data_IF_355249335443
#
_entry.id   IF_355249335443
#
_cell.length_a   1.000
_cell.length_b   1.000
_cell.length_c   1.000
_cell.angle_alpha   90.00
_cell.angle_beta   90.00
_cell.angle_gamma   90.00
#
_symmetry.space_group_name_H-M   'P 1'
#
loop_
_entity.id
_entity.type
_entity.pdbx_description
1 polymer ?
#
# COMPACT_ATOMS: atom_id res chain seq x y z
N UNK A 1 -44.78 20.98 30.01
CA UNK A 1 -44.23 20.74 28.53
C UNK A 1 -42.93 20.05 29.20
N UNK A 2 -42.41 18.70 29.19
CA UNK A 2 -41.42 18.39 29.57
C UNK A 2 -40.43 17.95 28.65
N UNK A 3 -39.66 18.59 28.36
CA UNK A 3 -38.81 18.50 26.93
C UNK A 3 -37.79 17.07 27.38
N UNK A 4 -37.70 15.93 26.14
CA UNK A 4 -36.79 15.06 25.97
C UNK A 4 -35.82 15.20 25.64
N UNK A 5 -34.83 14.98 26.05
CA UNK A 5 -33.47 15.54 25.60
C UNK A 5 -33.21 14.01 25.00
N UNK A 6 -33.23 13.55 23.42
CA UNK A 6 -33.24 12.64 22.77
C UNK A 6 -31.42 13.06 22.36
N UNK A 7 -30.78 12.84 23.07
CA UNK A 7 -29.11 13.01 22.88
C UNK A 7 -28.03 12.53 21.70
N UNK A 8 -27.32 12.94 21.42
CA UNK A 8 -26.52 12.90 20.51
C UNK A 8 -26.51 11.16 19.27
N UNK A 9 -26.54 10.41 20.25
CA UNK A 9 -25.97 9.12 19.61
C UNK A 9 -26.58 8.79 18.50
N UNK A 10 -27.63 9.14 17.63
CA UNK A 10 -28.91 8.67 16.75
C UNK A 10 -28.29 9.18 15.25
N UNK A 11 -27.45 9.90 14.94
CA UNK A 11 -27.38 10.71 13.98
C UNK A 11 -26.13 9.73 12.97
N UNK A 12 -25.45 8.67 13.34
CA UNK A 12 -24.21 8.33 12.80
C UNK A 12 -24.14 7.35 12.29
N UNK A 13 -25.45 6.40 12.27
CA UNK A 13 -25.45 5.06 11.70
C UNK A 13 -26.01 4.89 10.44
N UNK A 14 -26.46 5.95 9.52
CA UNK A 14 -26.83 5.30 8.26
C UNK A 14 -25.92 5.95 6.88
N UNK A 15 -24.70 5.04 6.32
CA UNK A 15 -24.72 5.39 4.98
C UNK A 15 -23.74 6.46 4.95
N UNK A 16 -22.56 6.93 5.88
CA UNK A 16 -22.21 7.87 5.32
C UNK A 16 -20.30 6.75 5.25
N UNK A 17 -19.70 7.02 3.79
CA UNK A 17 -18.56 7.02 4.13
C UNK A 17 -17.79 7.32 4.54
N UNK A 18 -16.93 6.04 5.32
CA UNK A 18 -15.84 6.39 6.36
C UNK A 18 -14.81 5.77 6.72
N UNK A 19 -13.86 6.79 7.25
CA UNK A 19 -12.38 5.60 7.18
C UNK A 19 -12.73 4.92 8.28
N UNK A 20 -12.15 3.41 8.13
CA UNK A 20 -11.74 2.50 9.43
C UNK A 20 -10.94 2.56 10.21
N UNK A 21 -11.22 2.27 11.54
CA UNK A 21 -10.41 2.52 12.90
C UNK A 21 -10.05 1.27 12.57
N UNK A 22 -8.89 0.64 13.64
CA UNK A 22 -7.92 -0.19 13.82
C UNK A 22 -8.65 -1.45 14.47
N UNK A 23 -9.90 -1.13 14.98
CA UNK A 23 -10.58 -2.41 15.53
C UNK A 23 -11.39 -2.80 14.39
N UNK A 24 -11.63 -2.26 13.60
CA UNK A 24 -12.43 -2.76 12.35
C UNK A 24 -11.26 -3.64 11.17
N UNK A 25 -10.32 -2.89 11.41
CA UNK A 25 -8.96 -3.41 9.84
C UNK A 25 -8.72 -4.69 11.23
N UNK A 26 -8.40 -4.92 12.33
CA UNK A 26 -8.42 -6.14 13.08
C UNK A 26 -9.17 -7.26 12.42
N UNK A 27 -10.22 -7.04 12.65
CA UNK A 27 -11.80 -8.08 12.68
C UNK A 27 -11.56 -8.01 11.04
N UNK A 28 -11.43 -7.55 10.11
CA UNK A 28 -11.51 -7.86 8.46
C UNK A 28 -10.29 -8.32 8.33
N UNK A 29 -9.10 -8.30 8.78
CA UNK A 29 -7.93 -9.30 8.38
C UNK A 29 -8.29 -10.80 9.22
N UNK A 30 -9.00 -10.60 9.98
CA UNK A 30 -8.97 -11.92 10.92
C UNK A 30 -10.13 -12.66 10.79
N UNK A 31 -11.49 -12.28 10.13
CA UNK A 31 -12.56 -13.03 9.68
C UNK A 31 -12.62 -13.25 7.92
N UNK A 32 -11.93 -12.64 7.88
CA UNK A 32 -11.85 -12.45 5.60
C UNK A 32 -10.50 -12.29 5.26
N UNK A 33 -9.65 -12.60 6.11
CA UNK A 33 -8.30 -12.19 5.78
C UNK A 33 -7.63 -11.54 4.41
N UNK A 34 -8.65 -10.24 4.86
CA UNK A 34 -7.93 -8.91 4.04
C UNK A 34 -6.68 -8.56 3.99
N UNK A 35 -5.98 -8.88 4.86
CA UNK A 35 -3.90 -8.82 4.88
C UNK A 35 -3.84 -9.82 5.78
N UNK A 36 -3.03 -10.36 4.82
CA UNK A 36 -2.29 -11.75 5.12
C UNK A 36 -0.77 -11.51 4.42
N UNK A 37 0.74 -11.76 5.21
CA UNK A 37 0.22 -11.90 6.84
C UNK A 37 -0.28 -10.68 7.91
N UNK A 38 -0.59 -11.07 9.23
CA UNK A 38 -0.94 -9.78 9.58
C UNK A 38 -0.62 -9.46 10.96
N UNK A 39 -0.21 -8.17 11.30
CA UNK A 39 0.06 -7.46 12.61
C UNK A 39 -1.05 -6.73 13.53
N UNK A 40 -1.16 -7.28 14.59
CA UNK A 40 -2.23 -6.71 15.04
C UNK A 40 -2.39 -4.70 15.69
N UNK A 41 -1.23 -4.90 16.15
CA UNK A 41 -0.11 -3.64 16.36
C UNK A 41 0.14 -2.94 15.81
N UNK A 42 1.38 -2.10 16.23
CA UNK A 42 2.69 -1.28 15.83
C UNK A 42 3.56 -2.11 16.23
N UNK A 43 4.58 -2.49 15.77
CA UNK A 43 5.79 -3.62 15.26
C UNK A 43 6.96 -2.20 15.24
N UNK A 44 7.73 -1.81 16.36
CA UNK A 44 8.67 -0.93 16.13
C UNK A 44 10.14 -1.35 16.28
N UNK A 45 10.49 -2.37 16.91
CA UNK A 45 11.65 -3.03 16.98
C UNK A 45 11.45 -4.82 16.18
N UNK A 46 12.64 -4.81 16.17
CA UNK A 46 13.01 -6.52 15.82
C UNK A 46 14.19 -7.17 16.29
N UNK A 47 14.55 -8.46 17.00
CA UNK A 47 15.61 -8.61 17.40
C UNK A 47 16.30 -7.54 18.07
N UNK A 48 15.63 -6.66 18.80
CA UNK A 48 16.47 -5.72 19.56
C UNK A 48 16.81 -4.29 18.90
N UNK A 49 16.82 -4.25 17.58
CA UNK A 49 17.14 -3.00 17.01
C UNK A 49 15.73 -2.49 16.62
N UNK A 50 16.03 -0.71 16.47
CA UNK A 50 15.08 -0.46 15.85
C UNK A 50 14.34 -0.71 14.15
N UNK A 51 12.98 -0.43 14.03
CA UNK A 51 13.50 -0.55 12.47
C UNK A 51 12.04 0.81 11.85
N UNK A 52 11.82 1.02 10.78
CA UNK A 52 10.75 1.64 10.77
C UNK A 52 9.42 0.81 10.29
N UNK A 53 8.96 1.75 11.74
CA UNK A 53 7.55 0.57 12.19
C UNK A 53 6.80 -0.01 11.21
N UNK A 54 5.95 -1.00 11.27
CA UNK A 54 4.77 -1.18 10.17
C UNK A 54 4.00 -1.89 11.44
N UNK A 55 2.04 -2.12 10.84
CA UNK A 55 1.74 -2.89 11.33
C UNK A 55 0.00 -1.85 11.57
N UNK A 56 -0.52 -2.44 12.43
CA UNK A 56 -2.22 -1.64 12.79
C UNK A 56 -1.43 0.20 13.39
N UNK A 57 -2.32 1.04 13.14
CA UNK A 57 -2.13 1.92 13.46
C UNK A 57 -3.42 2.77 13.30
N UNK A 58 -4.13 4.24 14.45
CA UNK A 58 -5.65 3.94 14.56
C UNK A 58 -6.25 3.98 13.13
N UNK A 59 -5.91 4.49 12.10
CA UNK A 59 -6.89 4.45 10.86
C UNK A 59 -6.65 4.23 9.56
N UNK A 60 -5.12 3.38 9.94
CA UNK A 60 -4.85 2.57 8.51
C UNK A 60 -4.09 1.41 9.28
N UNK A 61 -2.96 0.79 8.26
CA UNK A 61 -2.02 -0.45 8.54
C UNK A 61 -0.89 0.08 7.62
N UNK A 62 0.29 0.25 8.36
CA UNK A 62 1.42 0.57 7.48
C UNK A 62 2.00 -1.08 7.13
N UNK A 63 2.13 -0.93 6.16
CA UNK A 63 2.62 -2.17 4.84
C UNK A 63 4.17 -2.35 5.05
N UNK A 64 5.02 -3.27 4.77
CA UNK A 64 6.44 -3.81 5.13
C UNK A 64 6.73 -3.67 3.38
N UNK A 65 7.60 -3.57 2.70
CA UNK A 65 8.52 -3.48 1.71
C UNK A 65 9.17 -5.23 1.66
N UNK A 66 9.18 -5.88 0.91
CA UNK A 66 9.75 -7.37 0.49
C UNK A 66 11.06 -7.10 0.45
N UNK A 67 11.88 -8.24 0.18
CA UNK A 67 13.27 -8.33 -0.35
C UNK A 67 13.25 -7.95 -1.59
N UNK A 68 12.79 -8.08 -2.20
CA UNK A 68 12.32 -8.05 -3.89
C UNK A 68 12.57 -6.85 -4.78
N UNK A 69 13.42 -6.13 -5.37
CA UNK A 69 13.53 -4.78 -5.94
C UNK A 69 13.50 -4.94 -7.41
N UNK A 70 13.10 -4.06 -8.02
CA UNK A 70 13.39 -3.51 -9.34
C UNK A 70 13.88 -2.26 -9.57
N UNK A 71 15.21 -1.99 -9.71
CA UNK A 71 15.84 -0.66 -9.83
C UNK A 71 15.91 0.21 -11.10
N UNK A 72 15.55 1.10 -11.28
CA UNK A 72 15.33 1.75 -13.00
C UNK A 72 16.67 1.88 -13.38
N UNK A 73 17.27 1.78 -14.17
CA UNK A 73 18.26 2.20 -15.41
C UNK A 73 17.94 2.58 -16.45
N UNK A 74 18.87 3.75 -17.24
CA UNK A 74 18.49 4.17 -18.57
C UNK A 74 19.34 4.03 -19.15
N UNK A 75 20.40 2.60 -19.22
CA UNK A 75 20.82 2.02 -20.44
C UNK A 75 20.63 1.58 -21.29
N UNK A 76 19.11 0.86 -21.16
CA UNK A 76 18.46 0.23 -22.65
C UNK A 76 17.86 0.70 -22.89
N UNK A 77 17.16 2.15 -23.22
CA UNK A 77 15.61 2.93 -23.53
C UNK A 77 16.73 4.46 -23.45
N UNK A 78 16.15 4.65 -24.63
CA UNK A 78 16.11 6.33 -24.53
C UNK A 78 14.82 7.36 -24.43
N UNK A 79 13.71 6.59 -23.87
CA UNK A 79 12.52 7.46 -23.71
C UNK A 79 11.65 6.40 -22.51
N UNK A 80 11.18 6.59 -21.74
CA UNK A 80 9.95 5.98 -20.80
C UNK A 80 8.41 5.56 -21.62
N UNK A 81 8.20 4.74 -21.88
CA UNK A 81 6.80 4.96 -22.72
C UNK A 81 6.20 3.65 -21.95
N UNK A 82 4.72 4.19 -21.56
CA UNK A 82 3.85 3.03 -20.73
C UNK A 82 3.44 2.02 -21.49
N UNK A 83 3.38 2.39 -23.17
CA UNK A 83 2.99 1.69 -23.96
C UNK A 83 3.47 0.60 -24.36
N UNK A 84 5.07 0.41 -24.82
CA UNK A 84 5.97 0.17 -25.04
C UNK A 84 7.51 -0.47 -24.50
N UNK A 85 7.12 0.01 -22.84
CA UNK A 85 7.82 -0.51 -21.62
C UNK A 85 9.19 -1.55 -21.95
N UNK A 86 10.61 -0.83 -21.40
CA UNK A 86 10.93 -2.17 -22.37
C UNK A 86 11.62 -2.88 -20.53
N UNK A 87 11.57 -4.21 -20.40
CA UNK A 87 11.26 -4.86 -19.04
C UNK A 87 13.54 -4.83 -18.44
N UNK A 88 14.25 -4.73 -19.94
CA UNK A 88 15.92 -4.34 -19.41
C UNK A 88 15.90 -3.18 -19.18
N UNK A 89 15.28 -2.07 -18.84
CA UNK A 89 15.11 -0.90 -17.92
C UNK A 89 15.15 -0.87 -17.08
N UNK A 90 14.92 -2.34 -15.76
CA UNK A 90 15.57 -2.68 -14.70
C UNK A 90 15.89 -3.28 -13.92
N UNK A 91 16.82 -3.32 -13.45
CA UNK A 91 17.59 -4.17 -12.58
C UNK A 91 16.95 -4.79 -11.73
N UNK A 92 16.90 -6.39 -11.21
CA UNK A 92 16.74 -7.25 -10.28
C UNK A 92 18.04 -7.14 -8.91
N UNK A 93 16.59 -6.71 -7.95
CA UNK A 93 17.91 -6.71 -6.33
C UNK A 93 17.10 -7.58 -5.82
N UNK A 94 17.80 -8.49 -4.75
CA UNK A 94 17.15 -9.18 -3.73
C UNK A 94 17.79 -9.01 -2.49
N UNK A 95 17.54 -8.62 -1.77
CA UNK A 95 18.48 -8.23 0.02
C UNK A 95 17.70 -7.16 0.95
N UNK A 96 18.06 -7.08 1.98
CA UNK A 96 17.90 -6.98 3.06
C UNK A 96 17.74 -5.00 2.76
N UNK A 97 18.38 -4.59 1.72
CA UNK A 97 17.84 -3.08 1.58
C UNK A 97 18.46 -3.05 0.34
N UNK A 98 17.67 -1.67 -0.34
CA UNK A 98 17.79 -1.44 -2.10
C UNK A 98 18.62 0.07 -1.97
N UNK A 99 19.05 0.18 -2.50
CA UNK A 99 19.86 1.51 -3.32
C UNK A 99 19.30 2.07 -4.06
N UNK A 100 18.44 3.39 -4.15
CA UNK A 100 17.84 3.81 -5.67
C UNK A 100 18.89 4.72 -5.99
N UNK A 101 19.21 4.97 -6.77
CA UNK A 101 19.85 5.99 -7.54
C UNK A 101 20.04 7.19 -7.79
N UNK A 102 20.28 8.30 -7.57
CA UNK A 102 19.96 9.87 -7.50
C UNK A 102 19.08 9.98 -8.58
N UNK A 103 18.11 10.76 -8.09
CA UNK A 103 16.56 10.98 -9.41
C UNK A 103 16.16 9.89 -10.32
N UNK A 104 15.79 8.87 -9.61
CA UNK A 104 15.75 7.68 -9.91
C UNK A 104 14.79 6.91 -9.11
N UNK A 105 14.23 6.17 -9.57
CA UNK A 105 13.08 4.73 -9.25
C UNK A 105 13.25 3.43 -9.26
N UNK A 106 12.21 2.82 -8.50
CA UNK A 106 12.54 1.38 -7.80
C UNK A 106 11.26 1.27 -7.96
N UNK A 107 10.49 -0.43 -8.44
CA UNK A 107 9.47 -0.57 -7.94
C UNK A 107 10.20 -2.14 -6.72
N UNK A 108 9.06 -2.18 -6.14
CA UNK A 108 9.20 -3.51 -5.09
C UNK A 108 7.76 -4.06 -4.66
N UNK A 109 7.29 -5.20 -3.77
CA UNK A 109 5.91 -5.20 -3.31
C UNK A 109 5.93 -5.13 -1.92
N UNK A 110 5.06 -5.39 -2.01
CA UNK A 110 4.67 -5.55 0.23
C UNK A 110 4.92 -6.83 0.17
N UNK A 111 5.05 -7.10 1.44
CA UNK A 111 4.90 -8.15 2.41
C UNK A 111 3.48 -8.63 2.34
N UNK A 112 2.75 -8.18 2.46
CA UNK A 112 1.34 -8.79 2.69
C UNK A 112 0.70 -8.52 1.20
N UNK A 113 0.07 -9.53 1.32
CA UNK A 113 -1.20 -9.88 0.26
C UNK A 113 -2.05 -9.55 0.75
N UNK A 114 -3.31 -8.59 -0.19
CA UNK A 114 -4.60 -7.88 0.26
C UNK A 114 -5.27 -8.85 -0.28
N UNK A 115 -6.89 -8.84 0.19
CA UNK A 115 -8.05 -9.31 -0.41
C UNK A 115 -8.91 -8.13 -0.43
N UNK A 116 -9.29 -7.06 -0.83
CA UNK A 116 -10.16 -5.93 -0.94
C UNK A 116 -11.74 -6.48 -1.32
N UNK A 117 -12.47 -6.14 -0.33
CA UNK A 117 -14.23 -6.61 0.05
C UNK A 117 -14.79 -5.62 -1.13
N UNK A 118 -15.80 -5.94 -1.19
CA UNK A 118 -16.42 -4.99 -2.45
C UNK A 118 -16.74 -4.10 -2.02
N UNK A 119 -17.02 -3.73 -0.69
CA UNK A 119 -17.72 -2.42 -0.21
C UNK A 119 -16.67 -1.43 -0.07
N UNK A 120 -14.82 -2.05 -0.21
CA UNK A 120 -13.92 -1.12 0.18
C UNK A 120 -13.16 -0.58 -1.04
N UNK A 121 -13.00 0.87 -0.57
CA UNK A 121 -11.55 1.58 -1.48
C UNK A 121 -10.55 1.57 -0.26
N UNK A 122 -9.09 1.24 -0.56
CA UNK A 122 -7.79 1.61 -0.57
C UNK A 122 -7.00 2.07 -1.28
N UNK A 123 -6.92 3.45 -0.06
CA UNK A 123 -5.96 4.47 -0.28
C UNK A 123 -4.15 4.47 0.62
N UNK A 124 -3.36 4.62 -0.53
CA UNK A 124 -1.91 4.06 -0.05
C UNK A 124 -1.15 5.66 -0.13
N UNK A 125 -0.65 5.90 1.07
CA UNK A 125 0.06 6.65 1.35
C UNK A 125 1.59 6.75 1.76
N UNK A 126 2.47 7.09 1.06
CA UNK A 126 3.99 7.37 1.68
C UNK A 126 4.15 7.14 2.86
N UNK A 127 4.92 6.80 3.93
CA UNK A 127 5.50 6.90 4.88
C UNK A 127 6.16 8.18 5.44
N UNK A 128 5.69 9.06 6.60
CA UNK A 128 6.47 10.15 7.11
C UNK A 128 7.73 9.71 6.80
N UNK A 129 8.43 8.80 7.46
CA UNK A 129 10.07 8.70 7.91
C UNK A 129 10.51 9.16 6.54
N UNK A 130 10.27 8.25 5.21
CA UNK A 130 10.97 8.38 4.01
C UNK A 130 10.42 9.45 3.38
N UNK A 131 9.27 10.23 3.14
CA UNK A 131 8.59 11.36 2.52
C UNK A 131 9.59 12.51 3.13
N UNK A 132 10.36 12.73 4.65
CA UNK A 132 10.87 13.70 5.07
C UNK A 132 12.67 12.95 4.64
N UNK A 133 12.81 12.61 3.83
CA UNK A 133 13.51 12.41 3.32
C UNK A 133 13.89 12.33 1.93
N UNK A 134 12.87 12.69 1.24
CA UNK A 134 12.92 13.04 -0.11
C UNK A 134 12.31 12.11 -0.98
N UNK A 135 11.46 10.77 -0.25
CA UNK A 135 11.66 9.40 -1.10
C UNK A 135 10.17 9.52 -0.83
N UNK A 136 9.33 9.54 -2.03
CA UNK A 136 7.99 9.61 -2.32
C UNK A 136 7.33 7.74 -2.76
N UNK A 137 6.48 7.07 -2.19
CA UNK A 137 5.77 6.19 -2.45
C UNK A 137 4.30 6.32 -3.35
N UNK A 138 4.32 6.07 -4.17
CA UNK A 138 2.97 5.91 -5.14
C UNK A 138 2.46 4.71 -5.15
N UNK A 139 0.74 4.79 -4.84
CA UNK A 139 0.25 3.68 -5.63
C UNK A 139 -0.96 4.09 -5.61
N UNK A 140 -1.53 3.60 -6.96
CA UNK A 140 -2.75 3.88 -7.01
C UNK A 140 -4.11 3.16 -6.04
N UNK A 141 -5.14 3.68 -5.79
CA UNK A 141 -6.10 3.46 -4.92
C UNK A 141 -6.23 1.33 -5.59
N UNK A 142 -6.45 1.17 -4.74
CA UNK A 142 -6.83 -0.70 -4.33
C UNK A 142 -8.64 -0.95 -4.23
N UNK A 143 -8.99 -0.96 -5.41
CA UNK A 143 -10.03 -0.97 -6.12
C UNK A 143 -11.36 -1.84 -5.28
N UNK A 144 -12.45 -2.00 -5.33
CA UNK A 144 -13.22 -3.01 -4.68
C UNK A 144 -12.78 -4.38 -5.76
N UNK A 145 -12.82 -5.61 -4.70
CA UNK A 145 -12.37 -7.07 -5.24
C UNK A 145 -10.85 -6.93 -5.86
N UNK A 146 -10.30 -6.15 -6.08
CA UNK A 146 -8.95 -6.07 -5.83
C UNK A 146 -7.99 -7.28 -4.74
N UNK A 147 -7.04 -8.05 -5.56
CA UNK A 147 -6.10 -8.64 -4.59
C UNK A 147 -5.22 -8.93 -5.40
N UNK A 148 -4.28 -9.24 -4.56
CA UNK A 148 -2.24 -9.31 -4.54
C UNK A 148 -1.57 -8.72 -3.40
N UNK A 149 -0.31 -9.26 -3.93
CA UNK A 149 0.58 -8.23 -3.00
C UNK A 149 0.50 -6.69 -3.58
N UNK A 150 0.66 -5.71 -3.28
CA UNK A 150 0.78 -4.12 -3.79
C UNK A 150 2.16 -4.09 -4.70
N UNK A 151 2.13 -3.46 -5.36
CA UNK A 151 3.20 -3.17 -6.30
C UNK A 151 3.57 -1.52 -5.45
N UNK A 152 5.18 -1.50 -5.25
CA UNK A 152 5.46 -0.28 -4.25
C UNK A 152 6.02 0.78 -5.28
N UNK A 153 5.75 2.05 -5.86
CA UNK A 153 6.43 3.07 -6.41
C UNK A 153 7.33 3.47 -5.82
N UNK A 154 8.64 3.45 -5.77
CA UNK A 154 9.83 4.60 -4.82
C UNK A 154 10.21 5.32 -5.98
N UNK A 155 10.49 6.86 -5.66
CA UNK A 155 10.94 7.81 -6.52
C UNK A 155 11.92 8.75 -5.36
N UNK A 156 13.29 8.19 -5.79
CA UNK A 156 14.22 8.98 -5.25
C UNK A 156 14.03 10.42 -5.97
N UNK A 157 13.82 11.74 -4.93
CA UNK A 157 14.11 13.16 -5.42
C UNK A 157 15.21 13.54 -5.10
N UNK A 158 15.87 13.23 -4.21
CA UNK A 158 17.25 13.72 -3.84
C UNK A 158 18.76 13.45 -4.80
N UNK A 159 19.40 14.23 -5.23
CA UNK A 159 20.38 14.13 -5.86
C UNK A 159 21.29 13.57 -4.81
N UNK A 160 21.29 12.66 -3.81
CA UNK A 160 22.06 11.49 -3.25
C UNK A 160 21.46 9.85 -3.45
N UNK A 161 22.13 8.54 -3.58
CA UNK A 161 21.13 7.73 -3.07
C UNK A 161 20.48 7.32 -2.03
N UNK A 162 19.61 6.69 -2.40
CA UNK A 162 18.23 6.76 -1.30
C UNK A 162 18.20 5.43 -0.78
N UNK A 163 18.40 5.21 0.73
CA UNK A 163 17.62 3.32 1.25
C UNK A 163 16.66 3.51 1.33
N UNK A 164 16.34 1.70 1.22
CA UNK A 164 15.35 1.07 0.95
C UNK A 164 15.76 -0.16 1.92
N UNK A 165 14.37 -0.26 3.33
CA UNK A 165 15.14 -1.40 4.01
C UNK A 165 13.89 -2.33 4.00
N UNK A 166 13.57 -3.35 3.75
CA UNK A 166 13.14 -5.05 3.15
C UNK A 166 13.17 -5.10 4.89
N UNK A 167 11.70 -5.83 4.60
CA UNK A 167 10.44 -5.91 5.92
C UNK A 167 10.27 -5.22 6.87
N UNK A 168 10.53 -4.07 6.28
CA UNK A 168 10.40 -2.51 7.70
C UNK A 168 9.32 -1.73 6.92
N UNK A 169 8.45 -1.05 7.73
CA UNK A 169 7.26 -0.44 7.36
C UNK A 169 7.50 0.70 6.34
N UNK A 170 6.96 1.17 5.23
CA UNK A 170 7.51 1.67 4.04
C UNK A 170 5.95 3.05 3.36
N UNK A 171 4.93 2.15 3.51
CA UNK A 171 3.78 2.92 3.39
C UNK A 171 2.44 2.92 3.83
N UNK A 172 1.31 3.72 4.21
CA UNK A 172 0.65 3.63 5.28
C UNK A 172 -0.98 3.31 4.04
N UNK A 173 -1.87 2.04 4.62
CA UNK A 173 -3.12 1.99 3.69
C UNK A 173 -4.05 2.77 4.76
N UNK A 174 -5.11 3.17 3.69
CA UNK A 174 -6.30 3.87 4.52
C UNK A 174 -7.25 2.96 4.38
N UNK A 175 -8.17 2.58 5.12
CA UNK A 175 -9.57 1.81 4.05
C UNK A 175 -10.90 2.50 4.34
N UNK A 176 -11.81 2.67 3.36
CA UNK A 176 -12.45 3.61 3.20
C UNK A 176 -13.79 2.41 2.69
N UNK A 177 -14.82 2.43 3.62
CA UNK A 177 -16.39 1.61 3.38
C UNK A 177 -16.80 2.78 2.45
N UNK A 178 -17.15 2.36 1.44
CA UNK A 178 -18.66 3.25 0.80
C UNK A 178 -20.13 2.92 1.33
N UNK A 179 -20.85 3.85 1.69
CA UNK A 179 -22.05 3.65 1.57
C UNK A 179 -23.19 2.95 1.28
N UNK A 180 -22.60 3.05 -0.65
CA UNK A 180 -23.33 1.86 -1.62
C UNK A 180 -22.48 0.72 -2.24
N UNK A 181 -22.53 -0.33 -2.47
CA UNK A 181 -21.76 -1.18 -3.30
C UNK A 181 -21.46 -0.77 -4.62
N UNK A 182 -20.17 -0.99 -4.88
CA UNK A 182 -20.14 -0.72 -6.53
C UNK A 182 -20.77 -2.11 -7.37
N UNK A 183 -21.44 -0.92 -8.63
CA UNK A 183 -22.15 -1.95 -9.79
C UNK A 183 -21.02 -3.34 -10.35
N UNK A 184 -19.97 -2.67 -10.63
CA UNK A 184 -18.95 -3.13 -11.29
C UNK A 184 -17.57 -2.99 -10.19
N UNK A 185 -16.41 -4.21 -10.02
CA UNK A 185 -15.65 -4.08 -9.40
C UNK A 185 -14.56 -4.20 -10.54
N UNK A 186 -12.85 -4.52 -9.55
CA UNK A 186 -12.20 -4.02 -10.82
C UNK A 186 -11.81 -5.38 -10.55
N UNK A 187 -12.35 -6.67 -10.42
CA UNK A 187 -12.43 -8.36 -10.61
C UNK A 187 -13.55 -8.54 -11.80
N UNK A 188 -14.99 -8.06 -12.06
CA UNK A 188 -15.77 -8.04 -13.23
C UNK A 188 -15.26 -7.23 -13.87
N UNK A 189 -14.44 -6.68 -13.83
CA UNK A 189 -14.12 -5.87 -15.35
C UNK A 189 -12.56 -6.09 -15.40
N UNK A 190 -12.32 -7.51 -14.88
CA UNK A 190 -11.63 -8.21 -15.52
C UNK A 190 -9.92 -7.23 -15.28
N UNK A 191 -9.21 -6.57 -14.29
CA UNK A 191 -8.43 -5.67 -14.09
C UNK A 191 -6.71 -6.15 -14.23
N UNK A 192 -6.28 -5.84 -14.92
CA UNK A 192 -5.11 -5.88 -15.48
C UNK A 192 -4.48 -6.39 -14.59
N UNK A 193 -4.34 -5.95 -13.50
CA UNK A 193 -3.46 -6.12 -12.23
C UNK A 193 -3.97 -7.16 -11.04
N UNK A 194 -5.23 -7.85 -11.55
CA UNK A 194 -5.49 -8.44 -10.69
C UNK A 194 -4.63 -9.84 -10.22
N UNK A 195 -4.50 -10.01 -9.14
CA UNK A 195 -3.56 -11.49 -8.79
C UNK A 195 -2.20 -10.77 -8.21
N UNK A 196 -1.62 -10.05 -8.53
CA UNK A 196 0.01 -10.26 -7.86
C UNK A 196 0.31 -10.92 -7.17
N UNK A 197 1.48 -11.45 -7.46
CA UNK A 197 2.19 -12.46 -6.64
C UNK A 197 3.63 -11.73 -6.66
N UNK A 198 4.13 -11.20 -7.45
CA UNK A 198 5.50 -10.16 -7.36
C UNK A 198 5.67 -8.77 -7.86
N UNK A 199 6.63 -8.50 -8.01
CA UNK A 199 6.56 -6.77 -8.65
C UNK A 199 6.44 -7.02 -10.07
N UNK A 200 5.07 -6.59 -9.80
CA UNK A 200 4.21 -6.01 -11.52
C UNK A 200 4.92 -5.02 -12.49
N UNK A 201 5.61 -5.29 -13.51
CA UNK A 201 5.92 -4.24 -14.22
C UNK A 201 4.49 -3.68 -15.11
N UNK A 202 4.99 -2.44 -16.10
CA UNK A 202 3.51 -1.75 -16.80
C UNK A 202 2.95 -2.68 -17.30
N UNK A 203 1.69 -2.44 -17.52
CA UNK A 203 0.77 -3.12 -18.64
C UNK A 203 0.02 -2.35 -19.25
N UNK A 204 0.08 -2.06 -20.54
CA UNK A 204 -0.78 -1.17 -21.20
C UNK A 204 -2.41 -1.50 -21.34
#
# INVERSE_FOLDING_TARGET
>A
MVYRDDGPERLWHRGAMTIKADKWIRRMALERKMIEPFEAGMVRETEGRKIVSYGTSSYGYDVRCADEFKVFTNINSTIVDPKTFDPRSFVDVKGSECIIPPNSFALARTVEYFRIPREVLVVCLGKSTYARCGIIVNVTPLEPEWEGHVTLEFSNTTPLPARIYANEGVAQMLFFQSDEVCDTSYRDRGGKYQGQTGVTLPKA
#
